data_IF_355285275416
#
_entry.id   IF_355285275416
#
_cell.length_a   1.000
_cell.length_b   1.000
_cell.length_c   1.000
_cell.angle_alpha   90.00
_cell.angle_beta   90.00
_cell.angle_gamma   90.00
#
_symmetry.space_group_name_H-M   'P 1'
#
loop_
_entity.id
_entity.type
_entity.pdbx_description
1 polymer ?
#
# COMPACT_ATOMS: atom_id res chain seq x y z
N UNK A 1 5.87 -8.14 -13.55
CA UNK A 1 4.34 -7.37 -12.99
C UNK A 1 4.60 -6.64 -12.32
N UNK A 2 4.41 -5.22 -12.01
CA UNK A 2 4.23 -4.37 -11.37
C UNK A 2 2.84 -3.72 -10.46
N UNK A 3 3.25 -3.96 -9.13
CA UNK A 3 1.89 -4.04 -8.43
C UNK A 3 2.17 -2.15 -7.84
N UNK A 4 1.56 -1.20 -8.54
CA UNK A 4 1.48 0.04 -7.13
C UNK A 4 0.52 0.04 -6.47
N UNK A 5 0.92 0.20 -5.34
CA UNK A 5 -0.05 0.84 -4.28
C UNK A 5 0.42 2.24 -4.09
N UNK A 6 -0.60 2.85 -4.82
CA UNK A 6 -0.98 4.58 -4.67
C UNK A 6 -1.04 4.77 -3.61
N UNK A 7 -0.67 5.77 -2.88
CA UNK A 7 -0.72 6.58 -1.62
C UNK A 7 -2.14 7.26 -1.86
N UNK A 8 -2.51 7.84 -2.48
CA UNK A 8 -3.64 8.60 -3.11
C UNK A 8 -5.32 7.69 -2.96
N UNK A 9 -4.80 6.03 -3.27
CA UNK A 9 -5.64 5.07 -3.05
C UNK A 9 -5.82 4.10 -1.45
N UNK A 10 -4.56 3.92 -0.85
CA UNK A 10 -4.58 3.13 0.39
C UNK A 10 -5.17 4.06 1.30
N UNK A 11 -5.26 5.52 0.98
CA UNK A 11 -5.54 6.56 1.95
C UNK A 11 -7.07 6.43 1.47
N UNK A 12 -7.73 6.06 0.89
CA UNK A 12 -9.59 6.24 1.11
C UNK A 12 -9.73 5.83 2.10
N UNK A 13 -10.85 6.85 2.81
CA UNK A 13 -11.49 7.02 3.82
C UNK A 13 -12.25 5.38 4.25
N UNK A 14 -12.08 4.44 5.03
CA UNK A 14 -13.46 3.87 5.62
C UNK A 14 -13.85 3.68 6.72
N UNK A 15 -14.88 3.51 6.71
CA UNK A 15 -15.77 3.98 8.03
C UNK A 15 -15.61 2.26 8.82
N UNK A 16 -15.27 3.28 9.97
CA UNK A 16 -15.58 2.11 11.42
C UNK A 16 -15.73 2.97 12.48
N UNK A 17 -16.57 2.38 13.03
CA UNK A 17 -16.48 2.71 14.50
C UNK A 17 -17.04 4.09 14.71
N UNK A 18 -18.45 4.11 13.23
CA UNK A 18 -19.11 5.21 13.51
C UNK A 18 -18.21 6.64 12.11
N UNK A 19 -17.13 6.43 12.75
CA UNK A 19 -16.44 7.27 12.09
C UNK A 19 -15.07 7.19 10.81
N UNK A 20 -15.17 7.80 9.64
CA UNK A 20 -14.26 7.83 8.65
C UNK A 20 -13.12 8.21 9.32
N UNK A 21 -12.20 7.37 9.16
CA UNK A 21 -10.80 6.93 9.06
C UNK A 21 -9.87 6.68 7.98
N UNK A 22 -8.78 7.18 7.85
CA UNK A 22 -7.54 6.71 6.82
C UNK A 22 -6.80 5.68 7.71
N UNK A 23 -6.71 4.23 6.71
CA UNK A 23 -6.16 3.29 6.90
C UNK A 23 -4.70 2.87 6.18
N UNK A 24 -4.00 3.64 5.81
CA UNK A 24 -3.11 3.69 4.74
C UNK A 24 -2.02 2.36 4.96
N UNK A 25 -1.69 1.80 5.98
CA UNK A 25 -0.81 0.48 5.97
C UNK A 25 -1.69 -0.42 6.29
N UNK A 26 -3.01 -0.94 6.38
CA UNK A 26 -3.68 -1.44 6.25
C UNK A 26 -4.04 -1.96 5.16
N UNK A 27 -4.77 -1.15 4.70
CA UNK A 27 -5.19 -0.79 3.06
C UNK A 27 -4.10 -1.27 2.03
N UNK A 28 -2.82 -0.40 2.21
CA UNK A 28 -1.77 -0.96 1.25
C UNK A 28 -1.37 -2.12 1.70
N UNK A 29 -1.27 -2.68 2.83
CA UNK A 29 -0.84 -4.62 2.91
C UNK A 29 -1.81 -5.07 2.19
N UNK A 30 -3.21 -5.25 2.11
CA UNK A 30 -4.12 -6.01 1.75
C UNK A 30 -4.33 -5.81 0.29
N UNK A 31 -4.11 -4.84 -0.12
CA UNK A 31 -3.78 -4.03 -1.74
C UNK A 31 -2.30 -4.91 -2.87
N UNK A 32 -1.33 -4.85 -1.72
CA UNK A 32 0.24 -5.61 -2.03
C UNK A 32 -0.33 -7.09 -2.54
N UNK A 33 -1.26 -7.78 -1.17
CA UNK A 33 -1.11 -9.06 -0.81
C UNK A 33 -2.25 -9.69 -1.45
N UNK A 34 -3.04 -8.48 -2.03
CA UNK A 34 -4.10 -9.20 -3.09
C UNK A 34 -3.41 -9.47 -4.48
N UNK A 35 -2.54 -8.51 -5.03
CA UNK A 35 -1.95 -8.40 -6.64
C UNK A 35 -0.36 -9.95 -6.03
N UNK A 36 -0.06 -9.58 -5.02
CA UNK A 36 0.69 -11.07 -4.71
C UNK A 36 0.37 -12.37 -5.07
N UNK A 37 -0.68 -12.45 -4.24
CA UNK A 37 -1.76 -13.80 -4.70
C UNK A 37 -2.12 -13.97 -5.62
N UNK A 38 -2.59 -12.71 -6.75
CA UNK A 38 -2.63 -13.30 -7.62
C UNK A 38 -1.87 -13.28 -8.97
N UNK A 39 -0.52 -13.24 -8.60
CA UNK A 39 1.11 -13.12 -9.68
C UNK A 39 1.49 -14.57 -9.08
N UNK A 40 1.44 -14.57 -7.96
CA UNK A 40 2.36 -16.04 -7.65
C UNK A 40 2.29 -17.36 -8.30
N UNK A 41 1.42 -17.74 -8.61
CA UNK A 41 1.14 -19.17 -9.04
C UNK A 41 1.52 -19.01 -10.43
N UNK A 42 1.50 -17.49 -11.09
CA UNK A 42 1.98 -17.95 -12.29
C UNK A 42 3.62 -17.54 -12.58
N UNK A 43 4.50 -17.54 -11.57
CA UNK A 43 6.06 -17.93 -11.65
C UNK A 43 6.66 -16.28 -12.40
N UNK A 44 5.71 -15.72 -12.56
CA UNK A 44 6.03 -14.24 -13.10
C UNK A 44 6.97 -12.91 -11.84
N UNK A 45 7.85 -12.61 -12.17
CA UNK A 45 8.34 -11.66 -11.50
C UNK A 45 7.51 -11.06 -11.34
N UNK A 46 7.12 -10.10 -10.00
CA UNK A 46 6.91 -9.13 -9.78
C UNK A 46 7.89 -7.85 -8.46
N UNK A 47 6.88 -6.87 -8.68
CA UNK A 47 7.60 -5.65 -8.44
C UNK A 47 6.50 -4.53 -7.71
N UNK A 48 7.20 -4.67 -6.55
CA UNK A 48 6.25 -3.05 -6.10
C UNK A 48 6.49 -2.04 -6.30
N UNK A 49 5.61 -1.39 -6.59
CA UNK A 49 5.57 0.46 -6.95
C UNK A 49 5.19 0.80 -5.61
N UNK A 50 5.75 2.11 -5.24
CA UNK A 50 5.46 3.26 -4.28
C UNK A 50 5.40 4.75 -4.80
N UNK A 51 4.55 5.54 -4.47
CA UNK A 51 4.77 6.91 -4.80
C UNK A 51 4.63 7.73 -3.32
N UNK A 52 5.90 8.26 -3.03
CA UNK A 52 6.19 8.86 -1.83
C UNK A 52 5.34 10.62 -2.26
N UNK A 53 4.96 10.95 -3.04
CA UNK A 53 4.26 12.59 -3.18
C UNK A 53 3.48 12.00 -4.53
N UNK A 54 2.14 12.40 -3.35
CA UNK A 54 1.21 12.51 -4.24
C UNK A 54 0.71 13.69 -5.05
N UNK A 55 -0.23 13.33 -5.95
CA UNK A 55 -0.66 14.92 -6.80
C UNK A 55 -1.57 15.26 -6.15
N UNK A 56 -2.17 14.76 -5.21
CA UNK A 56 -3.25 16.06 -4.42
C UNK A 56 -2.12 16.90 -3.09
N UNK A 57 -2.50 17.45 -3.10
CA UNK A 57 -1.83 19.05 -2.12
C UNK A 57 -1.72 18.08 -0.69
N UNK A 58 -0.94 18.05 -0.42
CA UNK A 58 -1.17 17.26 1.58
C UNK A 58 0.25 18.50 1.72
N UNK A 59 0.26 18.27 3.34
CA UNK A 59 1.69 18.59 4.06
C UNK A 59 2.53 17.54 4.40
N UNK A 60 4.09 18.24 4.68
CA UNK A 60 5.09 17.16 3.96
C UNK A 60 5.18 16.14 5.53
N UNK A 61 4.24 16.82 6.71
CA UNK A 61 4.19 15.41 7.92
C UNK A 61 3.04 15.02 6.82
N UNK A 62 2.23 14.65 6.70
CA UNK A 62 0.97 13.96 5.84
C UNK A 62 2.04 13.00 5.08
N UNK A 63 2.55 13.58 3.71
CA UNK A 63 3.20 12.61 3.21
C UNK A 63 4.30 11.89 4.20
N UNK A 64 5.14 11.94 4.26
CA UNK A 64 6.21 11.59 5.47
C UNK A 64 5.38 10.10 6.33
N UNK A 65 4.73 10.34 7.12
CA UNK A 65 3.62 9.24 7.80
C UNK A 65 2.99 8.41 6.88
N UNK A 66 2.55 8.62 5.49
CA UNK A 66 1.81 7.98 5.09
C UNK A 66 2.58 6.93 3.91
N UNK A 67 3.70 7.68 3.13
CA UNK A 67 4.95 6.69 2.58
C UNK A 67 5.29 5.76 3.78
N UNK A 68 5.37 6.17 5.03
CA UNK A 68 6.04 5.27 5.41
C UNK A 68 5.38 4.06 5.98
N UNK A 69 4.06 4.75 6.05
CA UNK A 69 2.88 3.63 6.37
C UNK A 69 2.53 2.47 5.05
N UNK A 70 2.95 2.54 3.79
CA UNK A 70 2.73 2.36 3.05
C UNK A 70 4.18 1.34 2.58
N UNK A 71 5.42 2.26 3.01
CA UNK A 71 6.25 1.47 3.06
C UNK A 71 6.33 -0.02 3.79
N UNK A 72 5.76 0.06 4.99
CA UNK A 72 5.89 -0.87 6.03
C UNK A 72 5.32 -2.09 5.65
N UNK A 73 4.17 -1.87 4.87
CA UNK A 73 3.52 -2.61 4.22
C UNK A 73 4.42 -3.37 3.10
N UNK A 74 5.01 -2.80 2.69
CA UNK A 74 5.69 -3.67 1.87
C UNK A 74 6.62 -4.53 2.64
N UNK A 75 7.40 -4.03 3.73
CA UNK A 75 7.89 -5.03 4.12
C UNK A 75 7.75 -6.68 5.04
N UNK A 76 6.53 -6.61 4.57
CA UNK A 76 6.11 -7.50 5.34
C UNK A 76 5.60 -8.94 4.02
N UNK A 77 5.82 -8.02 2.45
CA UNK A 77 6.18 -9.67 1.69
C UNK A 77 7.29 -9.58 1.53
N UNK A 78 8.14 -11.08 2.17
CA UNK A 78 9.45 -10.95 1.95
C UNK A 78 9.84 -12.00 0.26
N UNK A 79 9.01 -12.11 -0.01
CA UNK A 79 9.14 -12.81 -0.93
C UNK A 79 8.92 -12.23 -2.42
N UNK A 80 9.04 -10.95 -1.99
CA UNK A 80 9.30 -9.69 -2.95
C UNK A 80 10.35 -8.97 -2.62
N UNK A 81 11.69 -8.93 -4.21
CA UNK A 81 13.05 -8.75 -3.75
C UNK A 81 13.25 -7.10 -4.65
N UNK A 82 12.11 -6.82 -5.43
CA UNK A 82 12.52 -5.94 -6.62
C UNK A 82 11.13 -4.91 -6.44
N UNK A 83 11.42 -3.53 -5.82
CA UNK A 83 10.98 -2.38 -5.82
C UNK A 83 11.08 -1.23 -7.23
N UNK A 84 10.09 -0.53 -7.17
CA UNK A 84 9.81 0.57 -8.14
C UNK A 84 9.46 1.94 -7.13
N UNK A 85 10.02 3.01 -7.14
CA UNK A 85 9.71 4.44 -6.60
C UNK A 85 9.47 5.45 -7.61
N UNK A 86 7.67 5.56 -7.76
CA UNK A 86 7.27 6.67 -8.24
C UNK A 86 7.34 8.09 -7.40
N UNK A 87 7.67 9.39 -8.42
CA UNK A 87 8.20 9.47 -9.70
C UNK A 87 9.64 9.26 -9.62
N UNK A 88 10.65 9.34 -10.82
CA UNK A 88 11.81 9.49 -10.90
C UNK A 88 12.85 10.54 -9.70
N UNK A 89 14.02 9.90 -9.73
CA UNK A 89 14.75 10.72 -8.41
C UNK A 89 14.89 12.05 -8.41
N UNK A 90 15.05 12.87 -9.90
CA UNK A 90 15.10 13.81 -10.10
C UNK A 90 13.76 14.85 -9.68
N UNK A 91 12.37 13.96 -9.89
CA UNK A 91 11.31 14.49 -10.00
C UNK A 91 11.09 15.13 -8.34
N UNK A 92 11.38 13.79 -7.63
CA UNK A 92 11.06 13.89 -6.07
C UNK A 92 12.11 14.84 -5.30
N UNK A 93 13.10 15.36 -5.72
CA UNK A 93 14.29 15.63 -5.31
C UNK A 93 14.46 17.08 -5.31
N UNK A 94 14.35 17.39 -6.65
CA UNK A 94 14.33 18.46 -7.26
C UNK A 94 12.97 19.49 -7.33
N UNK A 95 12.29 18.57 -7.49
CA UNK A 95 10.53 18.95 -7.78
C UNK A 95 10.02 19.99 -7.03
N UNK A 96 9.02 20.74 -7.32
CA UNK A 96 8.62 21.64 -6.37
C UNK A 96 6.56 21.28 -6.43
N UNK A 97 6.50 21.07 -5.44
CA UNK A 97 5.13 20.52 -4.63
C UNK A 97 4.31 21.45 -4.02
N UNK A 98 2.64 21.65 -4.36
CA UNK A 98 2.01 22.48 -3.51
C UNK A 98 2.03 21.16 -2.25
N UNK A 99 1.83 21.93 -0.72
CA UNK A 99 1.73 21.53 0.10
C UNK A 99 0.81 21.37 1.05
N UNK A 100 -0.33 22.26 0.55
CA UNK A 100 -2.02 22.49 0.62
C UNK A 100 -3.13 23.45 -0.53
N UNK A 101 -3.95 22.86 -0.60
CA UNK A 101 -5.11 22.89 -1.60
C UNK A 101 -5.45 24.22 -1.74
N UNK A 102 -5.38 25.03 -0.47
CA UNK A 102 -5.44 26.64 -0.38
C UNK A 102 -4.06 27.73 -0.99
N UNK A 103 -3.29 26.97 -0.76
CA UNK A 103 -2.26 27.90 -1.38
C UNK A 103 -1.62 27.66 -2.83
N UNK A 104 -1.08 28.16 -3.66
CA UNK A 104 -0.17 28.06 -4.82
C UNK A 104 1.34 27.66 -4.49
N UNK A 105 1.92 28.06 -3.35
CA UNK A 105 2.92 27.84 -3.01
C UNK A 105 3.86 26.53 -3.15
N UNK A 106 4.69 26.51 -3.87
CA UNK A 106 5.53 25.39 -4.11
C UNK A 106 6.53 25.21 -3.22
N UNK A 107 7.01 24.48 -2.80
CA UNK A 107 7.81 23.45 -1.90
C UNK A 107 8.72 22.53 -2.75
N UNK A 108 10.31 22.69 -2.26
CA UNK A 108 10.76 21.05 -2.21
C UNK A 108 10.94 20.48 -1.46
N UNK A 109 11.10 18.67 -1.39
CA UNK A 109 10.79 18.39 -0.28
C UNK A 109 11.99 18.54 0.84
N UNK A 110 11.19 18.55 2.19
CA UNK A 110 12.29 18.55 3.34
C UNK A 110 13.53 17.95 3.31
N UNK A 111 14.32 18.48 4.05
CA UNK A 111 15.44 17.56 3.98
C UNK A 111 15.10 16.20 4.96
N UNK A 112 14.64 16.33 6.16
CA UNK A 112 14.17 15.09 6.70
C UNK A 112 13.35 14.00 6.38
N UNK A 113 12.58 14.67 5.56
CA UNK A 113 11.79 13.45 4.38
C UNK A 113 12.71 12.81 3.53
N UNK A 114 13.38 14.01 2.91
CA UNK A 114 14.07 13.03 1.80
C UNK A 114 15.66 12.22 2.64
N UNK A 115 15.71 12.77 3.41
CA UNK A 115 16.88 11.79 3.99
C UNK A 115 16.04 10.39 4.92
N UNK A 116 14.91 10.43 5.20
CA UNK A 116 13.70 8.91 5.47
C UNK A 116 13.33 8.15 4.16
N UNK A 117 13.13 8.81 3.20
CA UNK A 117 12.84 8.27 1.85
C UNK A 117 14.49 7.30 1.72
N UNK A 118 15.76 7.97 1.70
CA UNK A 118 16.91 7.76 1.47
C UNK A 118 17.05 6.35 2.45
N UNK A 119 16.75 6.37 3.39
CA UNK A 119 16.91 5.50 4.33
C UNK A 119 15.95 3.87 3.66
N UNK A 120 14.86 4.45 3.94
CA UNK A 120 13.81 3.38 3.25
C UNK A 120 14.38 2.98 1.76
N UNK A 121 15.04 2.93 0.84
CA UNK A 121 15.50 2.90 -0.54
C UNK A 121 16.57 1.70 0.12
N UNK A 122 17.85 1.96 0.91
CA UNK A 122 18.70 1.24 1.76
C UNK A 122 18.15 -0.16 2.52
N UNK A 123 16.74 0.15 3.24
CA UNK A 123 16.37 -0.78 3.91
C UNK A 123 15.95 -1.74 2.56
N UNK A 124 14.85 -1.49 1.63
CA UNK A 124 14.46 -2.16 0.44
C UNK A 124 15.65 -2.62 -0.64
N UNK A 125 16.63 -2.08 -0.64
CA UNK A 125 18.42 -2.67 -1.15
C UNK A 125 18.64 -3.82 -0.81
N UNK A 126 18.65 -3.67 0.71
CA UNK A 126 18.91 -4.88 1.62
C UNK A 126 18.34 -6.21 2.28
N UNK A 127 16.92 -6.23 1.17
CA UNK A 127 15.81 -6.85 1.96
C UNK A 127 16.57 -8.35 0.77
N UNK A 128 16.68 -8.61 -0.23
CA UNK A 128 17.00 -9.60 -0.98
C UNK A 128 18.31 -10.19 -0.19
N UNK A 129 19.02 -9.65 0.17
CA UNK A 129 20.59 -10.15 1.00
C UNK A 129 20.33 -10.27 2.47
N UNK A 130 18.54 -10.28 2.85
CA UNK A 130 18.30 -11.02 4.07
C UNK A 130 18.26 -12.61 4.14
N UNK A 131 18.57 -13.30 5.28
CA UNK A 131 18.44 -14.47 5.12
C UNK A 131 16.73 -14.54 6.56
N UNK A 132 15.98 -13.47 6.14
CA UNK A 132 14.66 -13.76 6.97
C UNK A 132 13.94 -14.77 6.30
N UNK A 133 13.08 -15.00 7.49
CA UNK A 133 12.29 -16.36 7.06
C UNK A 133 11.17 -15.97 7.86
N UNK A 134 9.97 -16.07 7.13
CA UNK A 134 8.61 -16.25 7.41
C UNK A 134 8.32 -17.00 8.38
N UNK A 135 7.94 -17.13 9.72
CA UNK A 135 7.70 -18.56 10.11
C UNK A 135 6.53 -18.09 11.18
N UNK A 136 6.02 -19.16 12.00
CA UNK A 136 5.01 -18.85 12.59
C UNK A 136 3.31 -19.34 12.17
N UNK A 137 2.43 -19.24 12.65
CA UNK A 137 1.03 -18.74 12.01
C UNK A 137 0.91 -18.00 10.85
N UNK A 138 0.70 -18.38 9.25
CA UNK A 138 0.13 -17.41 8.74
C UNK A 138 -1.31 -16.96 8.84
N UNK A 139 -2.02 -17.33 9.83
CA UNK A 139 -2.72 -16.81 10.12
C UNK A 139 -4.42 -16.90 9.60
N UNK A 140 -5.13 -16.03 9.47
CA UNK A 140 -6.36 -16.53 8.47
C UNK A 140 -5.98 -16.26 6.88
N UNK A 141 -6.60 -17.14 6.19
CA UNK A 141 -6.87 -16.56 4.89
C UNK A 141 -8.31 -16.26 4.44
N UNK A 142 -8.40 -15.20 3.76
CA UNK A 142 -9.59 -14.87 3.39
C UNK A 142 -9.58 -15.08 1.84
N UNK A 143 -10.58 -15.67 1.23
CA UNK A 143 -10.83 -16.15 -0.06
C UNK A 143 -11.30 -14.25 -1.10
N UNK A 144 -10.46 -14.64 -1.96
CA UNK A 144 -11.10 -13.39 -2.95
C UNK A 144 -11.09 -14.02 -4.08
N UNK A 145 -12.21 -13.08 -5.15
CA UNK A 145 -12.52 -13.74 -6.45
C UNK A 145 -12.08 -12.44 -7.29
N UNK A 146 -11.80 -12.70 -8.60
CA UNK A 146 -10.97 -11.61 -9.53
C UNK A 146 -12.38 -10.73 -9.84
N UNK A 147 -13.67 -10.92 -9.51
CA UNK A 147 -15.04 -10.31 -9.69
C UNK A 147 -14.89 -8.74 -8.68
N UNK A 148 -14.44 -9.48 -7.26
CA UNK A 148 -14.50 -8.16 -6.28
C UNK A 148 -13.30 -7.43 -6.54
N UNK A 149 -12.16 -7.82 -7.13
CA UNK A 149 -11.02 -6.64 -7.26
C UNK A 149 -11.48 -5.84 -8.64
N UNK A 150 -12.17 -5.98 -9.68
CA UNK A 150 -13.07 -4.94 -10.70
C UNK A 150 -14.31 -4.52 -10.46
N UNK A 151 -14.80 -4.96 -9.17
CA UNK A 151 -16.11 -4.12 -8.37
C UNK A 151 -15.34 -2.92 -7.39
N UNK A 152 -14.25 -2.89 -6.55
CA UNK A 152 -13.60 -2.40 -5.65
C UNK A 152 -13.28 -0.97 -6.52
N UNK A 153 -13.60 -0.57 -7.72
CA UNK A 153 -13.52 0.63 -8.02
C UNK A 153 -14.83 0.99 -9.04
N UNK A 154 -15.77 0.80 -8.35
CA UNK A 154 -17.18 1.32 -8.59
C UNK A 154 -17.61 3.24 -9.02
N UNK A 155 -17.91 3.52 -9.37
CA UNK A 155 -18.32 4.86 -9.42
C UNK A 155 -18.85 5.37 -7.78
N UNK A 156 -18.08 5.74 -6.80
CA UNK A 156 -18.10 6.06 -5.57
C UNK A 156 -19.15 7.21 -5.56
N UNK A 157 -20.12 7.94 -4.81
CA UNK A 157 -20.95 8.73 -4.62
C UNK A 157 -20.59 8.45 -2.94
N UNK A 158 -19.78 8.54 -2.59
CA UNK A 158 -19.06 8.62 -0.45
C UNK A 158 -18.93 7.54 -0.28
N UNK A 159 -18.67 7.58 0.93
CA UNK A 159 -18.26 6.32 2.09
C UNK A 159 -18.77 4.97 2.14
N UNK A 160 -20.24 4.98 1.65
CA UNK A 160 -20.86 3.72 1.76
C UNK A 160 -20.93 2.67 0.54
N UNK A 161 -19.70 2.01 0.14
CA UNK A 161 -19.70 1.52 -0.75
C UNK A 161 -19.99 0.10 0.13
N UNK A 162 -20.91 -0.73 -0.50
CA UNK A 162 -20.94 -1.79 0.44
C UNK A 162 -20.08 -3.13 0.08
N UNK A 163 -19.15 -2.56 -1.57
CA UNK A 163 -18.01 -3.51 -1.66
C UNK A 163 -16.45 -3.64 -1.08
N UNK A 164 -16.36 -2.34 -0.50
CA UNK A 164 -15.12 -1.77 -0.03
C UNK A 164 -15.61 -2.38 1.85
N UNK A 165 -16.78 -2.41 2.12
CA UNK A 165 -17.52 -3.51 3.51
C UNK A 165 -17.03 -4.43 3.18
N UNK A 166 -17.31 -5.18 2.34
CA UNK A 166 -17.11 -6.80 2.31
C UNK A 166 -15.80 -7.66 2.15
N UNK A 167 -14.83 -6.32 1.53
CA UNK A 167 -13.87 -7.21 1.96
C UNK A 167 -13.37 -6.02 3.11
N UNK A 168 -12.74 -4.92 3.23
CA UNK A 168 -12.48 -4.37 4.28
C UNK A 168 -12.50 -4.58 5.55
N UNK A 169 -14.42 -4.82 5.91
CA UNK A 169 -14.90 -5.11 6.61
C UNK A 169 -14.69 -6.26 7.16
N UNK A 170 -14.28 -7.80 6.51
CA UNK A 170 -13.53 -8.53 7.51
C UNK A 170 -12.25 -8.50 7.18
N UNK A 171 -11.41 -7.76 6.69
CA UNK A 171 -9.93 -8.08 6.99
C UNK A 171 -9.64 -7.40 7.94
N UNK A 172 -9.93 -5.65 7.67
CA UNK A 172 -9.37 -4.40 9.17
C UNK A 172 -9.41 -4.89 10.30
N UNK A 173 -10.41 -5.67 10.94
CA UNK A 173 -10.73 -5.80 12.11
C UNK A 173 -9.59 -7.11 12.60
N UNK A 174 -9.05 -7.90 11.91
CA UNK A 174 -8.56 -9.06 12.34
C UNK A 174 -6.84 -8.30 12.27
N UNK A 175 -6.89 -7.75 11.23
CA UNK A 175 -5.18 -6.58 11.44
C UNK A 175 -5.31 -6.27 12.59
N UNK A 176 -6.09 -5.26 12.85
CA UNK A 176 -6.50 -4.09 14.05
C UNK A 176 -5.63 -5.10 15.31
N UNK A 177 -6.20 -6.34 15.48
CA UNK A 177 -5.65 -7.47 16.48
C UNK A 177 -4.70 -7.96 16.88
N UNK A 178 -3.60 -7.47 14.96
CA UNK A 178 -2.48 -8.52 14.97
C UNK A 178 -2.58 -9.60 14.57
N UNK A 179 -4.29 -10.43 13.94
CA UNK A 179 -4.38 -11.30 13.47
C UNK A 179 -3.72 -11.27 12.23
N UNK A 180 -2.60 -12.31 11.74
CA UNK A 180 -2.37 -12.40 10.75
C UNK A 180 -3.43 -12.73 9.52
N UNK A 181 -3.33 -12.43 8.22
CA UNK A 181 -4.02 -12.65 7.24
C UNK A 181 -3.54 -12.60 6.00
N UNK A 182 -3.72 -13.68 4.89
CA UNK A 182 -3.13 -14.28 4.06
C UNK A 182 -4.49 -13.85 3.04
N UNK A 183 -4.25 -13.14 1.96
CA UNK A 183 -5.28 -13.17 0.88
C UNK A 183 -5.06 -14.28 -0.45
N UNK A 184 -5.93 -14.96 -0.75
CA UNK A 184 -6.01 -16.07 -1.54
C UNK A 184 -7.20 -15.87 -2.51
N UNK A 185 -6.74 -15.78 -3.91
CA UNK A 185 -7.42 -15.57 -4.90
C UNK A 185 -8.14 -16.91 -5.32
N UNK A 186 -9.79 -17.34 -5.19
CA UNK A 186 -10.16 -18.53 -5.60
C UNK A 186 -9.48 -19.02 -6.69
N UNK A 187 -9.30 -18.37 -7.73
CA UNK A 187 -8.38 -18.86 -9.28
C UNK A 187 -7.69 -19.89 -9.38
N UNK A 188 -6.63 -18.81 -8.44
CA UNK A 188 -5.81 -20.00 -7.70
C UNK A 188 -5.86 -21.29 -6.68
N UNK A 189 -6.52 -21.46 -6.31
CA UNK A 189 -6.70 -22.39 -5.22
C UNK A 189 -6.62 -24.11 -5.68
N UNK A 190 -5.79 -24.38 -5.72
CA UNK A 190 -5.67 -25.80 -6.19
C UNK A 190 -6.79 -26.83 -5.98
N UNK A 191 -8.23 -26.93 -6.84
CA UNK A 191 -9.25 -27.88 -6.56
C UNK A 191 -8.72 -29.51 -6.29
#
# INVERSE_FOLDING_TARGET
YIAQVWTGTSREPNYFDGKVKERVFETAFLEYGSMESMTAPTGRKMFFLTDPIEDWPRDWADYKKNYQATFTAQLLYPNIADYEIMPWPERIYEGLYRTSANSDKKERIPRHYSTQMQIMVNSLNSMPLSDNKVTGSRGISVLMANSLMFQRFPNHNGYDDPQFSSFYGQTLPLLKRGIPVELVHMENTPF
#
